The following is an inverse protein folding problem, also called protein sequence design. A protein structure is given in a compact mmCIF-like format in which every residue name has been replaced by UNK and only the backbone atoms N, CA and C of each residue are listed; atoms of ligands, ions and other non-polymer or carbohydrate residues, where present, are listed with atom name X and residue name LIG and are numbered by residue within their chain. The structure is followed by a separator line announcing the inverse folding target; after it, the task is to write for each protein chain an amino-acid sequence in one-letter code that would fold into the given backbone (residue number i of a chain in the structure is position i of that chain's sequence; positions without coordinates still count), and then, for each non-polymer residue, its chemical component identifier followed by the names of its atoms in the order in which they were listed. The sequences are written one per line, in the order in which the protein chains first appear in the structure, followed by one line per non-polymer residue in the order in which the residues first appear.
data_IF_786053402668
#
_entry.id   IF_786053402668
#
_cell.length_a   1.000
_cell.length_b   1.000
_cell.length_c   1.000
_cell.angle_alpha   90.00
_cell.angle_beta   90.00
_cell.angle_gamma   90.00
#
_symmetry.space_group_name_H-M   'P 1'
#
loop_
_entity.id
_entity.type
_entity.pdbx_description
1 polymer ?
#
# COMPACT_ATOMS: atom_id res chain seq x y z
N UNK A 1 -2.56 -0.05 25.58
CA UNK A 1 -4.02 0.18 24.88
C UNK A 1 -4.58 1.88 24.58
N UNK A 2 -4.00 2.05 23.57
CA UNK A 2 -4.23 3.83 23.46
C UNK A 2 -5.61 3.91 23.28
N UNK A 3 -6.24 3.46 22.46
CA UNK A 3 -7.42 3.49 22.08
C UNK A 3 -8.56 3.81 23.13
N UNK A 4 -8.60 2.96 24.42
CA UNK A 4 -9.09 2.95 25.31
C UNK A 4 -9.05 3.77 26.21
N UNK A 5 -7.39 4.40 26.01
CA UNK A 5 -6.77 5.88 26.97
C UNK A 5 -7.35 6.76 26.26
N UNK A 6 -7.57 6.85 25.66
CA UNK A 6 -8.42 8.21 24.64
C UNK A 6 -9.46 8.40 25.00
N UNK A 7 -10.21 7.30 24.84
CA UNK A 7 -11.55 7.54 25.14
C UNK A 7 -12.17 7.80 26.28
N UNK A 8 -11.11 6.99 27.22
CA UNK A 8 -11.35 7.55 28.69
C UNK A 8 -10.94 8.85 29.39
N UNK A 9 -10.20 9.38 28.89
CA UNK A 9 -9.53 11.18 29.24
C UNK A 9 -10.05 12.02 28.53
N UNK A 10 -11.00 11.98 27.33
CA UNK A 10 -11.39 13.01 26.54
C UNK A 10 -12.71 12.65 26.01
N UNK A 11 -13.82 13.37 25.89
CA UNK A 11 -15.26 12.99 25.03
C UNK A 11 -14.34 13.42 23.31
N UNK A 12 -14.33 12.47 22.73
CA UNK A 12 -13.56 12.48 21.29
C UNK A 12 -15.19 11.80 20.51
N UNK A 13 -15.86 12.44 19.56
CA UNK A 13 -16.59 12.04 18.81
C UNK A 13 -15.83 10.77 17.49
N UNK A 14 -14.93 11.33 17.30
CA UNK A 14 -14.15 10.91 15.93
C UNK A 14 -12.50 9.99 16.82
N UNK A 15 -11.49 8.78 16.30
CA UNK A 15 -10.61 8.36 16.99
C UNK A 15 -10.09 7.83 15.92
N UNK A 16 -8.87 7.97 15.14
CA UNK A 16 -8.56 7.26 13.98
C UNK A 16 -7.07 7.30 14.31
N UNK A 17 -7.37 5.50 14.56
CA UNK A 17 -5.73 4.95 15.48
C UNK A 17 -5.21 4.25 14.09
N UNK A 18 -3.84 4.44 13.65
CA UNK A 18 -3.32 3.29 12.44
C UNK A 18 -2.07 2.86 12.93
N UNK A 19 -1.63 1.80 13.10
CA UNK A 19 -0.34 0.78 13.03
C UNK A 19 0.58 1.10 12.10
N UNK A 20 2.06 0.29 12.22
CA UNK A 20 2.67 0.16 11.54
C UNK A 20 2.84 -1.72 11.20
N UNK A 21 3.40 -1.48 9.64
CA UNK A 21 3.06 -2.89 9.10
C UNK A 21 4.07 -3.62 9.51
N UNK A 22 5.37 -3.43 10.38
CA UNK A 22 6.37 -4.11 10.69
C UNK A 22 6.33 -5.55 10.71
N UNK A 23 5.45 -5.84 11.89
CA UNK A 23 5.17 -7.23 11.97
C UNK A 23 4.66 -8.12 10.30
N UNK A 24 4.31 -7.38 9.19
CA UNK A 24 3.45 -8.26 7.98
C UNK A 24 5.05 -7.78 7.43
N UNK A 25 6.02 -7.36 7.21
CA UNK A 25 7.25 -6.88 6.48
C UNK A 25 7.84 -8.39 6.66
N UNK A 26 7.94 -8.43 8.30
CA UNK A 26 8.73 -9.69 9.10
C UNK A 26 8.33 -11.13 8.60
N UNK A 27 7.06 -11.11 8.56
CA UNK A 27 6.29 -12.45 8.80
C UNK A 27 5.08 -12.65 7.87
N UNK A 28 5.32 -14.07 7.44
CA UNK A 28 4.28 -14.92 6.61
C UNK A 28 2.72 -14.57 7.82
N UNK A 29 1.46 -14.66 7.16
CA UNK A 29 0.26 -14.62 8.04
C UNK A 29 0.29 -16.38 8.58
N UNK A 30 0.99 -17.10 8.61
CA UNK A 30 0.69 -18.49 9.30
C UNK A 30 2.24 -18.86 10.21
N UNK A 31 2.74 -17.45 10.06
CA UNK A 31 4.28 -17.47 11.21
C UNK A 31 3.69 -17.21 12.25
N UNK A 32 3.79 -18.14 13.33
CA UNK A 32 3.85 -17.75 15.06
C UNK A 32 3.72 -15.86 15.38
N UNK A 33 4.61 -15.48 15.18
CA UNK A 33 4.95 -14.19 15.19
C UNK A 33 3.87 -13.70 14.73
N UNK A 34 3.64 -13.54 13.72
CA UNK A 34 2.23 -12.79 12.87
C UNK A 34 0.51 -13.09 13.26
N UNK A 35 0.88 -14.29 13.62
CA UNK A 35 -0.75 -14.95 14.47
C UNK A 35 -0.46 -14.33 15.82
N UNK A 36 0.53 -14.02 16.86
CA UNK A 36 0.82 -13.41 17.90
C UNK A 36 0.32 -12.18 17.65
N UNK A 37 1.03 -11.30 16.91
CA UNK A 37 0.59 -9.76 16.46
C UNK A 37 -0.96 -9.65 16.58
N UNK A 38 -1.04 -10.68 15.27
CA UNK A 38 -2.88 -10.49 15.20
C UNK A 38 -4.02 -10.93 16.63
N UNK A 39 -3.56 -11.61 17.42
CA UNK A 39 -3.84 -11.68 18.88
C UNK A 39 -4.04 -10.47 19.77
N UNK A 40 -2.68 -9.68 19.52
CA UNK A 40 -2.25 -8.76 20.09
C UNK A 40 -3.71 -7.39 19.75
N UNK A 41 -3.67 -7.29 18.49
CA UNK A 41 -4.64 -6.83 17.71
C UNK A 41 -6.32 -6.99 18.51
N UNK A 42 -6.73 -8.03 18.10
CA UNK A 42 -7.84 -8.90 18.48
C UNK A 42 -8.52 -8.60 19.57
N UNK A 43 -7.34 -8.99 20.85
CA UNK A 43 -7.49 -8.22 22.25
C UNK A 43 -7.76 -7.06 22.66
N UNK A 44 -7.06 -6.03 22.04
CA UNK A 44 -6.58 -4.54 21.74
C UNK A 44 -8.36 -4.32 21.73
N UNK A 45 -8.95 -4.60 20.22
CA UNK A 45 -10.34 -4.29 19.49
C UNK A 45 -11.53 -5.21 20.66
N UNK A 46 -11.47 -6.23 21.02
CA UNK A 46 -12.01 -6.83 22.04
C UNK A 46 -12.53 -5.54 23.31
N UNK A 47 -11.23 -4.90 23.69
CA UNK A 47 -11.45 -4.39 25.19
C UNK A 47 -11.97 -3.34 24.94
N UNK A 48 -11.66 -2.29 23.62
CA UNK A 48 -12.13 -1.41 23.17
C UNK A 48 -13.89 -1.54 23.31
N UNK A 49 -13.87 -2.09 22.66
CA UNK A 49 -15.43 -2.46 22.06
C UNK A 49 -16.30 -2.90 23.42
N UNK A 50 -16.23 -3.58 24.46
CA UNK A 50 -15.92 -3.85 25.85
C UNK A 50 -16.54 -2.94 26.41
N UNK A 51 -15.40 -2.04 27.09
CA UNK A 51 -15.60 -0.52 27.55
C UNK A 51 -16.05 0.74 27.29
N UNK A 52 -16.45 0.35 25.98
CA UNK A 52 -17.10 1.44 24.75
C UNK A 52 -18.35 0.98 23.97
N UNK A 53 -19.08 0.12 24.42
CA UNK A 53 -20.55 -0.31 23.74
C UNK A 53 -21.02 0.67 22.82
N UNK A 54 -21.11 1.48 23.22
CA UNK A 54 -21.94 2.60 22.00
C UNK A 54 -21.02 3.31 20.92
N UNK A 55 -19.93 2.92 20.87
CA UNK A 55 -18.93 3.17 19.95
C UNK A 55 -19.07 2.21 18.44
N UNK A 56 -19.07 2.74 17.53
CA UNK A 56 -19.15 2.42 16.24
C UNK A 56 -17.48 1.80 16.24
N UNK A 57 -17.52 0.65 15.69
CA UNK A 57 -15.59 0.22 15.25
C UNK A 57 -16.10 -0.18 14.35
N UNK A 58 -14.75 0.97 13.29
CA UNK A 58 -14.54 0.17 11.53
C UNK A 58 -12.97 -0.10 11.61
N UNK A 59 -12.67 -1.25 11.32
CA UNK A 59 -11.37 -1.62 11.13
C UNK A 59 -10.99 -2.17 9.75
N UNK A 60 -9.85 -1.94 8.90
CA UNK A 60 -9.38 -1.91 8.03
C UNK A 60 -7.85 -1.76 7.61
N UNK A 61 -7.22 -1.98 6.45
CA UNK A 61 -6.07 -1.51 5.88
C UNK A 61 -6.07 -0.49 5.34
N UNK A 62 -4.53 -0.09 4.94
CA UNK A 62 -4.39 0.85 4.38
C UNK A 62 -3.91 0.13 2.86
N UNK A 63 -2.94 -1.07 3.16
CA UNK A 63 -2.83 -1.59 2.19
C UNK A 63 -2.88 -3.38 2.38
N UNK A 64 -2.44 -4.21 1.60
CA UNK A 64 -2.22 -5.66 1.75
C UNK A 64 -0.80 -5.97 1.67
N UNK A 65 -0.07 -7.31 1.89
CA UNK A 65 0.89 -7.58 1.92
C UNK A 65 1.39 -8.76 1.20
N UNK A 66 2.51 -9.14 0.04
CA UNK A 66 2.52 -10.27 -0.33
C UNK A 66 4.26 -10.70 0.23
N UNK A 67 4.43 -11.79 -0.32
CA UNK A 67 5.93 -12.21 -0.63
C UNK A 67 6.24 -11.56 -1.93
N UNK A 68 8.10 -11.62 -2.06
CA UNK A 68 8.63 -10.96 -3.29
C UNK A 68 9.88 -11.78 -3.18
N UNK A 69 10.36 -12.32 -4.27
CA UNK A 69 10.90 -12.99 -4.92
C UNK A 69 12.18 -12.86 -6.19
N UNK A 70 11.48 -11.72 -6.34
CA UNK A 70 12.07 -11.45 -7.74
C UNK A 70 12.64 -9.46 -7.49
N UNK A 71 13.47 -9.17 -8.35
CA UNK A 71 13.74 -7.60 -8.30
C UNK A 71 14.26 -7.36 -10.12
N UNK A 72 13.49 -6.45 -10.64
CA UNK A 72 13.85 -5.52 -11.83
C UNK A 72 14.82 -4.37 -11.63
N UNK A 73 15.31 -3.96 -12.56
CA UNK A 73 15.85 -2.57 -12.54
C UNK A 73 15.59 -2.29 -13.56
N UNK A 74 14.55 -1.19 -13.60
CA UNK A 74 13.74 -0.64 -14.88
C UNK A 74 15.00 0.38 -15.22
N UNK A 75 15.46 0.97 -14.58
CA UNK A 75 17.08 1.66 -14.98
C UNK A 75 17.38 0.71 -16.24
N UNK A 76 18.38 0.41 -16.09
CA UNK A 76 19.05 -1.14 -16.44
C UNK A 76 18.24 -1.57 -17.90
N UNK A 77 17.21 -1.83 -17.57
CA UNK A 77 15.88 -1.95 -18.77
C UNK A 77 16.02 -1.49 -19.96
N UNK A 78 15.71 -0.13 -19.67
CA UNK A 78 15.18 1.15 -20.48
C UNK A 78 16.81 1.81 -21.16
N UNK A 79 17.92 1.65 -20.34
CA UNK A 79 19.24 2.13 -20.46
C UNK A 79 20.18 1.31 -21.78
N UNK A 80 19.81 -0.30 -21.38
CA UNK A 80 20.01 -1.12 -22.56
C UNK A 80 19.64 -0.98 -23.82
N UNK A 81 18.54 0.27 -24.20
CA UNK A 81 18.06 0.10 -25.15
C UNK A 81 18.22 1.73 -25.46
N UNK A 82 19.25 2.34 -25.18
CA UNK A 82 19.21 3.90 -24.78
C UNK A 82 18.74 5.09 -24.41
N UNK A 83 17.40 4.64 -23.42
CA UNK A 83 16.81 5.19 -23.00
C UNK A 83 16.96 5.72 -22.08
N UNK A 84 17.46 7.06 -22.00
CA UNK A 84 18.05 7.45 -20.56
C UNK A 84 16.58 7.82 -19.38
N UNK A 85 16.57 7.23 -18.91
CA UNK A 85 15.17 7.23 -17.78
C UNK A 85 15.84 7.89 -16.23
N UNK A 86 14.71 8.27 -14.70
CA UNK A 86 15.10 8.39 -13.92
C UNK A 86 13.92 7.41 -12.99
N UNK A 87 13.99 6.21 -12.95
CA UNK A 87 12.89 5.99 -12.16
C UNK A 87 12.78 5.74 -10.43
N UNK A 88 11.80 6.30 -9.80
CA UNK A 88 11.42 6.19 -8.63
C UNK A 88 10.42 5.79 -7.76
N UNK A 89 10.93 5.06 -6.85
CA UNK A 89 9.88 3.62 -6.05
C UNK A 89 9.03 4.62 -5.38
N UNK A 90 7.78 4.67 -5.31
CA UNK A 90 6.55 5.32 -4.58
C UNK A 90 6.59 4.99 -2.84
N UNK A 91 7.31 4.03 -2.69
CA UNK A 91 7.67 3.84 -1.31
C UNK A 91 9.13 4.47 -0.83
N UNK A 92 9.67 5.34 -1.06
CA UNK A 92 10.90 6.05 -1.11
C UNK A 92 10.78 6.31 0.03
N UNK A 93 11.76 6.24 1.23
CA UNK A 93 11.83 6.66 2.24
C UNK A 93 13.06 7.08 2.62
N UNK A 94 13.10 7.86 3.23
CA UNK A 94 14.48 8.34 4.25
C UNK A 94 14.81 7.74 5.01
N UNK A 95 14.52 7.03 5.72
CA UNK A 95 14.70 5.77 6.57
C UNK A 95 14.10 4.59 5.96
N UNK A 96 15.02 3.66 5.84
CA UNK A 96 15.25 2.41 5.16
C UNK A 96 14.93 1.48 5.17
N UNK A 97 14.90 1.35 6.92
CA UNK A 97 14.42 0.17 7.29
C UNK A 97 13.31 -0.78 7.24
N UNK A 98 12.01 -0.53 6.33
CA UNK A 98 11.32 -1.40 6.39
C UNK A 98 11.43 -1.95 4.87
N UNK A 99 11.74 -1.73 4.10
CA UNK A 99 11.67 -2.28 2.94
C UNK A 99 12.92 -2.25 1.35
N UNK A 100 13.78 -1.67 2.19
CA UNK A 100 14.69 -1.13 1.43
C UNK A 100 14.48 -0.59 -0.05
N UNK A 101 13.43 0.20 0.17
CA UNK A 101 12.56 0.98 -0.79
C UNK A 101 12.68 0.30 -1.90
N UNK A 102 12.20 -1.58 -1.84
CA UNK A 102 11.78 -2.30 -2.85
C UNK A 102 10.59 -2.40 -2.73
N UNK A 103 9.41 -1.81 -3.57
CA UNK A 103 8.04 -1.78 -3.49
C UNK A 103 7.80 -2.52 -5.68
N UNK A 104 6.57 -2.78 -5.46
CA UNK A 104 5.67 -2.88 -6.49
C UNK A 104 5.36 -1.85 -7.66
N UNK A 105 5.64 -0.88 -7.33
CA UNK A 105 5.60 0.22 -8.20
C UNK A 105 6.19 1.51 -8.19
N UNK A 106 6.96 1.79 -9.27
CA UNK A 106 7.31 3.07 -9.69
C UNK A 106 7.01 4.29 -11.02
N UNK A 107 7.14 4.97 -10.31
CA UNK A 107 7.27 6.45 -11.44
C UNK A 107 8.53 6.57 -12.52
N UNK A 108 8.05 6.63 -13.27
CA UNK A 108 9.77 6.55 -14.43
C UNK A 108 9.53 8.47 -14.90
N UNK A 109 10.74 8.89 -14.93
CA UNK A 109 10.45 10.71 -15.58
C UNK A 109 11.70 10.03 -16.48
N UNK A 110 11.22 10.58 -17.50
CA UNK A 110 12.44 10.32 -19.23
C UNK A 110 11.74 11.82 -19.95
N UNK A 111 12.41 11.97 -20.77
CA UNK A 111 12.07 12.39 -21.75
C UNK A 111 10.51 12.37 -22.65
N UNK A 112 9.17 12.99 -23.23
CA UNK A 112 8.35 12.84 -23.40
C UNK A 112 8.59 12.05 -24.90
N UNK A 113 9.14 12.68 -25.68
CA UNK A 113 10.03 11.98 -26.76
C UNK A 113 9.88 10.05 -26.66
N UNK A 114 10.44 10.09 -25.89
CA UNK A 114 10.94 8.69 -25.57
C UNK A 114 9.71 7.33 -24.71
N UNK A 115 8.71 8.31 -24.34
CA UNK A 115 7.11 7.40 -23.70
C UNK A 115 7.09 6.01 -24.24
N UNK A 116 6.30 6.57 -25.51
CA UNK A 116 6.20 5.38 -26.61
C UNK A 116 7.00 4.01 -26.48
N UNK A 117 7.99 4.29 -26.58
CA UNK A 117 9.26 3.07 -26.91
C UNK A 117 9.61 2.82 -25.51
N UNK A 118 9.75 3.44 -24.62
CA UNK A 118 10.31 2.76 -22.70
C UNK A 118 9.06 1.92 -22.76
N UNK A 119 7.73 2.84 -23.22
CA UNK A 119 5.65 1.34 -22.42
C UNK A 119 6.32 0.15 -23.32
N UNK A 120 7.22 0.65 -24.98
CA UNK A 120 6.60 -1.26 -25.54
C UNK A 120 8.00 -1.67 -24.73
N UNK A 121 9.26 -1.71 -24.28
CA UNK A 121 9.90 -2.41 -24.13
C UNK A 121 9.73 -2.85 -22.23
N UNK A 122 9.07 -1.41 -21.48
CA UNK A 122 8.68 -1.98 -20.20
C UNK A 122 7.42 -3.04 -20.26
N UNK A 123 6.28 -3.31 -21.23
CA UNK A 123 5.25 -3.95 -21.10
C UNK A 123 5.91 -5.64 -21.91
N UNK A 124 7.09 -5.53 -22.24
CA UNK A 124 7.98 -6.54 -22.71
C UNK A 124 9.11 -7.38 -21.68
N UNK A 125 9.28 -6.39 -20.59
CA UNK A 125 10.20 -6.72 -19.43
C UNK A 125 9.62 -7.99 -18.59
N UNK A 126 9.56 -9.01 -18.15
CA UNK A 126 8.94 -9.91 -17.32
C UNK A 126 9.14 -9.55 -16.43
N UNK A 127 8.31 -9.94 -15.57
CA UNK A 127 8.13 -9.29 -13.92
C UNK A 127 7.24 -7.76 -13.83
N UNK A 128 6.86 -7.43 -14.62
CA UNK A 128 6.47 -5.57 -15.21
C UNK A 128 4.76 -6.76 -15.29
N UNK A 129 4.24 -6.01 -15.03
CA UNK A 129 2.59 -6.20 -15.19
C UNK A 129 1.29 -5.35 -16.13
N UNK A 130 2.34 -4.18 -15.44
CA UNK A 130 1.90 -2.92 -16.22
C UNK A 130 2.96 -1.80 -16.86
N UNK A 131 2.66 -0.70 -17.66
CA UNK A 131 3.26 0.12 -17.57
C UNK A 131 2.14 1.29 -18.26
N UNK A 132 1.91 2.00 -17.57
CA UNK A 132 1.04 3.18 -17.86
C UNK A 132 1.16 4.81 -18.11
N UNK A 133 0.66 5.33 -18.95
CA UNK A 133 1.11 6.74 -19.39
C UNK A 133 0.39 7.62 -17.88
N UNK A 134 1.17 9.02 -17.86
CA UNK A 134 0.58 9.60 -16.68
C UNK A 134 -0.92 9.86 -16.32
N UNK A 135 -1.37 10.08 -18.24
CA UNK A 135 -2.68 10.14 -18.34
C UNK A 135 -3.44 9.10 -17.30
N UNK A 136 -3.41 7.32 -18.45
CA UNK A 136 -4.03 6.59 -18.32
C UNK A 136 -3.92 6.08 -16.59
N UNK A 137 -2.52 6.44 -15.50
CA UNK A 137 -2.58 6.16 -14.47
C UNK A 137 -3.31 7.03 -13.42
N UNK A 138 -3.40 8.15 -13.76
CA UNK A 138 -4.22 9.57 -13.15
C UNK A 138 -5.52 9.04 -13.46
N UNK A 139 -6.12 8.66 -14.24
CA UNK A 139 -7.69 8.05 -14.74
C UNK A 139 -7.73 6.58 -13.77
N UNK A 140 -6.89 5.86 -13.80
CA UNK A 140 -7.17 4.58 -13.25
C UNK A 140 -6.70 4.51 -11.73
N UNK A 141 -6.21 5.06 -11.27
CA UNK A 141 -5.85 5.10 -10.30
C UNK A 141 -6.44 6.68 -9.01
N UNK A 142 -6.89 7.49 -9.93
CA UNK A 142 -7.49 8.78 -8.84
C UNK A 142 -6.41 9.57 -8.69
N UNK A 143 -5.06 9.52 -9.52
CA UNK A 143 -3.96 9.99 -8.99
C UNK A 143 -4.01 11.58 -9.45
N UNK A 144 -2.86 12.64 -9.19
CA UNK A 144 -2.88 13.76 -9.37
C UNK A 144 -1.79 13.66 -10.20
N UNK A 145 -2.22 13.85 -11.37
CA UNK A 145 -1.16 13.67 -12.80
C UNK A 145 0.56 14.73 -12.44
N UNK A 146 -0.01 16.02 -12.01
CA UNK A 146 1.24 16.54 -11.89
C UNK A 146 2.41 16.22 -10.66
N UNK A 147 2.02 14.92 -10.05
CA UNK A 147 2.76 14.99 -8.98
C UNK A 147 3.23 13.30 -9.37
N UNK A 148 3.63 12.49 -10.27
CA UNK A 148 3.71 11.49 -11.03
C UNK A 148 4.72 11.50 -12.40
N UNK A 149 5.05 10.25 -12.28
CA UNK A 149 6.08 10.43 -13.73
C UNK A 149 5.42 10.21 -15.07
N UNK A 150 6.04 10.37 -16.02
CA UNK A 150 5.64 10.37 -17.52
C UNK A 150 4.66 9.00 -17.62
N UNK A 151 5.83 7.53 -16.94
CA UNK A 151 5.40 6.42 -16.41
C UNK A 151 4.99 6.26 -15.11
N UNK A 152 3.80 5.42 -15.87
CA UNK A 152 3.47 4.65 -13.77
C UNK A 152 3.90 3.17 -14.75
N UNK A 153 5.23 2.55 -13.27
CA UNK A 153 4.91 0.89 -13.95
C UNK A 153 4.61 -0.11 -12.46
N UNK A 154 3.65 -0.82 -12.85
CA UNK A 154 2.99 -1.63 -11.55
C UNK A 154 3.79 -3.20 -11.86
N UNK A 155 4.66 -3.90 -10.77
CA UNK A 155 5.17 -5.09 -10.82
C UNK A 155 4.04 -6.46 -10.56
N UNK A 156 4.73 -7.48 -11.22
CA UNK A 156 3.90 -8.61 -11.10
C UNK A 156 3.89 -8.83 -9.39
N UNK A 157 3.06 -10.43 -8.75
CA UNK A 157 2.47 -10.28 -7.47
C UNK A 157 4.06 -10.36 -6.44
N UNK A 158 4.85 -10.80 -7.11
CA UNK A 158 6.16 -11.51 -6.40
C UNK A 158 7.49 -10.59 -7.00
N UNK A 159 7.18 -9.73 -7.56
CA UNK A 159 8.09 -8.44 -8.07
C UNK A 159 8.28 -7.50 -7.49
N UNK A 160 9.67 -7.00 -7.34
CA UNK A 160 10.28 -5.66 -6.80
C UNK A 160 10.47 -4.98 -7.85
N UNK A 161 10.62 -3.43 -7.89
CA UNK A 161 11.56 -2.44 -8.69
C UNK A 161 12.46 -2.21 -7.54
N UNK A 162 13.92 -2.15 -8.22
CA UNK A 162 15.07 -2.13 -6.99
C UNK A 162 16.38 -1.60 -8.31
N UNK A 163 17.13 -0.38 -7.98
CA UNK A 163 18.51 -0.71 -8.59
C UNK A 163 19.85 -1.52 -7.74
N UNK A 164 19.55 -2.37 -8.95
CA UNK A 164 20.75 -3.86 -8.75
C UNK A 164 22.10 -3.26 -7.88
N UNK A 165 22.69 -2.36 -8.19
CA UNK A 165 24.13 -1.54 -7.85
C UNK A 165 23.78 -0.92 -6.42
N UNK A 166 22.83 -0.50 -6.26
CA UNK A 166 22.51 0.16 -4.36
C UNK A 166 21.83 -1.12 -3.51
N UNK A 167 20.72 -1.91 -4.14
CA UNK A 167 20.35 -2.54 -3.11
C UNK A 167 20.44 -4.46 -3.75
N UNK A 168 20.63 -5.03 -2.51
CA UNK A 168 19.98 -6.54 -2.91
C UNK A 168 18.77 -7.08 -2.68
N UNK A 169 18.36 -8.01 -3.45
CA UNK A 169 16.92 -8.57 -2.75
C UNK A 169 17.17 -9.06 -1.18
N UNK A 170 16.56 -8.73 -0.72
CA UNK A 170 16.29 -9.91 0.96
C UNK A 170 15.88 -10.89 0.74
N UNK A 171 16.25 -12.10 1.22
CA UNK A 171 15.48 -13.93 1.28
C UNK A 171 14.33 -13.30 2.03
N UNK A 172 13.66 -13.75 1.19
CA UNK A 172 12.12 -13.79 2.43
C UNK A 172 11.21 -12.09 2.28
N UNK A 173 12.03 -11.43 1.29
CA UNK A 173 11.20 -9.94 1.31
C UNK A 173 10.06 -10.30 1.29
N UNK A 174 9.07 -9.74 2.29
CA UNK A 174 7.46 -9.11 1.78
C UNK A 174 7.60 -7.83 1.61
N UNK A 175 6.84 -7.30 0.54
CA UNK A 175 6.55 -5.79 0.49
C UNK A 175 5.31 -5.77 -0.14
N UNK A 176 5.35 -4.52 -0.55
CA UNK A 176 3.33 -4.08 -0.70
C UNK A 176 3.88 -2.40 -2.21
N UNK A 177 2.70 -2.37 -2.78
CA UNK A 177 3.01 -0.97 -3.63
C UNK A 177 2.44 -1.63 -5.06
N UNK A 178 1.97 -2.79 -5.28
CA UNK A 178 1.61 -3.06 -6.73
C UNK A 178 0.37 -3.27 -6.89
N UNK A 179 -0.92 -3.26 -7.80
CA UNK A 179 -2.39 -3.37 -7.38
C UNK A 179 -2.56 -5.00 -6.92
N UNK A 180 -1.57 -5.66 -6.79
CA UNK A 180 -1.97 -7.26 -5.99
C UNK A 180 -2.15 -7.12 -4.26
N UNK A 181 -1.63 -5.97 -3.94
CA UNK A 181 -1.86 -5.38 -2.36
C UNK A 181 -3.22 -4.73 -2.02
N UNK A 182 -4.08 -4.50 -3.10
CA UNK A 182 -5.17 -3.50 -2.90
C UNK A 182 -6.31 -4.14 -2.07
N UNK A 183 -6.44 -5.44 -2.39
CA UNK A 183 -7.70 -6.09 -1.70
C UNK A 183 -7.60 -5.95 -0.13
N UNK A 184 -8.24 -4.99 0.61
CA UNK A 184 -8.18 -4.89 2.16
C UNK A 184 -9.38 -5.26 2.55
N UNK A 185 -9.33 -5.83 4.09
CA UNK A 185 -11.00 -6.14 4.78
C UNK A 185 -11.21 -4.57 5.33
N UNK A 186 -12.59 -4.92 5.13
CA UNK A 186 -13.50 -3.81 6.31
C UNK A 186 -14.39 -4.11 6.98
N UNK A 187 -14.02 -4.31 8.37
CA UNK A 187 -14.82 -4.89 9.23
C UNK A 187 -15.78 -3.71 10.40
N UNK A 188 -16.47 -3.98 10.44
CA UNK A 188 -18.07 -2.90 11.16
C UNK A 188 -18.46 -3.99 12.28
N UNK A 189 -18.30 -3.22 13.62
CA UNK A 189 -19.05 -3.29 14.38
C UNK A 189 -20.00 -2.02 15.48
N UNK A 190 -20.71 -2.84 15.49
CA UNK A 190 -22.28 -1.49 17.00
C UNK A 190 -22.36 -0.67 15.57
N UNK A 191 -22.35 -0.28 13.87
CA UNK A 191 -22.60 0.91 13.40
C UNK A 191 -23.94 0.70 12.24
N UNK A 192 -24.08 1.45 11.95
CA UNK A 192 -25.76 1.66 10.96
C UNK A 192 -25.86 1.49 9.95
N UNK A 193 -24.84 0.30 9.52
CA UNK A 193 -23.87 0.16 7.96
C UNK A 193 -24.89 -0.42 6.94
N UNK A 194 -26.62 -0.29 7.31
CA UNK A 194 -27.73 -0.92 6.87
C UNK A 194 -27.59 0.16 5.22
N UNK A 195 -27.70 -0.43 3.81
CA UNK A 195 -27.67 0.42 2.67
C UNK A 195 -26.44 1.43 2.52
N UNK A 196 -25.43 1.38 3.27
CA UNK A 196 -24.33 2.00 3.32
C UNK A 196 -23.20 1.32 2.04
N UNK A 197 -22.63 1.52 1.23
CA UNK A 197 -21.89 0.32 0.42
C UNK A 197 -20.53 0.97 0.43
N UNK A 198 -19.52 -0.11 0.92
CA UNK A 198 -18.23 0.01 1.24
C UNK A 198 -17.42 -1.04 -0.03
N UNK A 199 -16.75 0.00 -0.99
CA UNK A 199 -15.89 -0.43 -1.88
C UNK A 199 -14.16 -0.11 -2.14
N UNK A 200 -14.17 0.19 -0.52
CA UNK A 200 -12.44 1.07 -1.02
C UNK A 200 -12.38 1.41 0.61
N UNK A 201 -10.82 1.34 1.58
CA UNK A 201 -10.30 1.14 2.32
C UNK A 201 -10.89 3.28 2.84
N UNK A 202 -10.83 4.02 2.06
CA UNK A 202 -11.86 5.45 2.06
C UNK A 202 -13.17 5.57 2.63
N UNK A 203 -14.02 4.61 2.41
CA UNK A 203 -15.60 4.74 2.70
C UNK A 203 -15.60 4.81 3.84
N UNK A 204 -14.80 3.99 4.74
CA UNK A 204 -14.91 3.83 5.83
C UNK A 204 -14.58 5.34 6.48
N UNK A 205 -13.90 6.34 6.41
CA UNK A 205 -13.93 8.16 6.54
C UNK A 205 -15.51 8.07 6.05
N UNK A 206 -15.47 8.30 4.52
CA UNK A 206 -16.72 8.61 3.81
C UNK A 206 -18.33 8.14 5.20
N UNK A 207 -17.99 7.08 5.88
CA UNK A 207 -19.26 6.58 6.24
C UNK A 207 -19.00 7.36 7.99
N UNK A 208 -18.04 7.68 8.33
CA UNK A 208 -18.22 8.69 9.51
C UNK A 208 -18.50 9.63 9.26
N UNK A 209 -18.26 10.75 8.40
CA UNK A 209 -18.81 11.89 7.38
C UNK A 209 -20.09 12.05 7.29
N UNK A 210 -20.95 10.69 6.51
CA UNK A 210 -22.10 10.99 6.15
C UNK A 210 -23.12 10.34 7.22
N UNK A 211 -22.92 8.96 8.21
CA UNK A 211 -23.41 8.56 8.91
C UNK A 211 -23.34 8.85 10.61
N UNK A 212 -22.30 9.58 10.79
CA UNK A 212 -22.05 9.47 12.20
C UNK A 212 -21.96 11.07 12.95
N UNK A 213 -21.62 11.88 11.74
CA UNK A 213 -21.51 13.35 11.78
C UNK A 213 -22.27 14.23 11.00
N UNK A 214 -23.26 13.70 10.17
CA UNK A 214 -24.00 14.45 9.38
C UNK A 214 -25.14 14.58 10.25
#
# INVERSE_FOLDING_TARGET
DVGNFLMKERPVDIAYLTTTDFAMHMNAPDHPDAIRHMAILDDAIGRLAANHPDASILVTADHGMNAKSEMVDLKAVLSARGIESNPVAIIKDRYVLHHSNLGGCMYVYLDPANVSEAMEVLRETPGVDDALTREESAARFDLSPELIGDIVVTADPHVVFGDADEVSLPDGLRSHGSVHERDVPIVGYNGDFDGFEFRENRDAGRYVFERVLA
#
